data_IF_990961290927
#
_entry.id   IF_990961290927
#
_cell.length_a   1.000
_cell.length_b   1.000
_cell.length_c   1.000
_cell.angle_alpha   90.00
_cell.angle_beta   90.00
_cell.angle_gamma   90.00
#
_symmetry.space_group_name_H-M   'P 1'
#
loop_
_entity.id
_entity.type
_entity.pdbx_description
1 polymer ?
#
# COMPACT_ATOMS: atom_id res chain seq x y z
N UNK A 1 -5.51 4.04 11.64
CA UNK A 1 -5.73 5.11 13.05
C UNK A 1 -5.88 3.99 13.84
N UNK A 2 -6.07 3.22 14.90
CA UNK A 2 -5.65 2.23 16.39
C UNK A 2 -7.05 2.90 17.42
N UNK A 3 -8.03 2.26 17.37
CA UNK A 3 -8.89 2.63 17.67
C UNK A 3 -8.98 1.20 18.94
N UNK A 4 -8.70 0.95 20.19
CA UNK A 4 -8.87 0.31 21.21
C UNK A 4 -10.29 0.60 21.64
N UNK A 5 -11.02 -0.20 21.45
CA UNK A 5 -12.71 -0.45 21.87
C UNK A 5 -13.13 -1.30 21.90
N UNK A 6 -13.16 -2.64 22.62
CA UNK A 6 -14.37 -3.27 22.52
C UNK A 6 -13.94 -5.03 22.42
N UNK A 7 -12.94 -5.10 21.86
CA UNK A 7 -11.87 -6.65 21.80
C UNK A 7 -11.93 -6.93 20.53
N UNK A 8 -12.67 -6.16 19.33
CA UNK A 8 -12.63 -6.79 17.89
C UNK A 8 -11.72 -5.98 17.07
N UNK A 9 -10.56 -6.27 16.74
CA UNK A 9 -9.55 -5.68 15.57
C UNK A 9 -10.23 -5.83 14.21
N UNK A 10 -11.17 -4.88 13.45
CA UNK A 10 -11.57 -4.95 12.35
C UNK A 10 -10.53 -3.68 11.61
N UNK A 11 -9.70 -4.36 10.71
CA UNK A 11 -9.13 -3.58 9.53
C UNK A 11 -10.28 -2.70 8.12
N UNK A 12 -10.29 -1.53 9.12
CA UNK A 12 -10.81 -1.02 7.89
C UNK A 12 -9.96 0.03 7.32
N UNK A 13 -9.21 -0.32 6.19
CA UNK A 13 -7.83 0.80 5.54
C UNK A 13 -8.71 1.83 5.23
N UNK A 14 -9.79 2.65 5.72
CA UNK A 14 -10.30 3.46 5.76
C UNK A 14 -10.16 4.37 6.52
N UNK A 15 -8.88 5.20 7.13
CA UNK A 15 -8.92 5.78 8.26
C UNK A 15 -10.39 6.40 8.87
N UNK A 16 -10.05 7.00 10.23
CA UNK A 16 -11.52 7.63 10.78
C UNK A 16 -12.39 8.61 9.84
N UNK A 17 -11.75 9.31 8.93
CA UNK A 17 -12.57 10.40 8.03
C UNK A 17 -13.23 8.78 6.92
N UNK A 18 -12.86 8.02 6.70
CA UNK A 18 -13.57 7.07 5.50
C UNK A 18 -14.75 6.58 6.75
N UNK A 19 -14.57 6.93 7.79
CA UNK A 19 -16.14 5.97 8.97
C UNK A 19 -16.69 7.51 8.99
N UNK A 20 -16.38 8.68 8.88
CA UNK A 20 -17.21 9.83 9.16
C UNK A 20 -17.83 10.02 8.15
N UNK A 21 -17.35 10.13 6.62
CA UNK A 21 -18.15 9.89 5.04
C UNK A 21 -18.51 9.11 4.92
N UNK A 22 -18.97 7.97 5.30
CA UNK A 22 -19.60 6.88 5.42
C UNK A 22 -21.26 7.19 6.33
N UNK A 23 -20.99 7.54 7.39
CA UNK A 23 -21.87 8.17 8.98
C UNK A 23 -22.23 9.59 7.97
N UNK A 24 -22.17 10.27 6.91
CA UNK A 24 -22.41 11.63 7.03
C UNK A 24 -22.55 12.33 8.44
N UNK A 25 -21.32 12.32 9.17
CA UNK A 25 -20.72 12.68 10.23
C UNK A 25 -19.95 13.90 10.39
N UNK A 26 -19.83 15.05 9.88
CA UNK A 26 -19.03 16.42 9.41
C UNK A 26 -18.01 16.37 10.63
N UNK A 27 -17.81 15.72 11.67
CA UNK A 27 -16.48 16.07 12.98
C UNK A 27 -16.93 14.90 13.90
N UNK A 28 -15.52 14.17 14.71
CA UNK A 28 -14.93 13.07 15.68
C UNK A 28 -16.36 13.69 17.10
N UNK A 29 -16.60 15.44 17.11
CA UNK A 29 -17.44 15.54 18.26
C UNK A 29 -18.56 15.42 18.15
N UNK A 30 -19.47 15.44 16.66
CA UNK A 30 -20.65 14.62 17.13
C UNK A 30 -20.93 13.32 17.43
N UNK A 31 -19.79 12.42 17.47
CA UNK A 31 -19.69 11.56 17.78
C UNK A 31 -19.79 11.39 19.84
N UNK A 32 -19.17 12.03 20.06
CA UNK A 32 -19.09 12.29 21.21
C UNK A 32 -20.50 12.78 22.08
N UNK A 33 -20.78 13.41 21.00
CA UNK A 33 -22.02 14.27 21.74
C UNK A 33 -23.54 13.23 21.40
N UNK A 34 -23.53 12.50 20.99
CA UNK A 34 -24.33 11.58 20.44
C UNK A 34 -24.35 10.04 21.75
N UNK A 35 -23.81 10.52 23.20
CA UNK A 35 -23.61 9.77 24.20
C UNK A 35 -24.43 10.52 25.00
N UNK A 36 -24.49 11.52 25.02
CA UNK A 36 -25.18 12.33 26.11
C UNK A 36 -26.55 13.21 25.18
N UNK A 37 -28.21 13.17 25.70
CA UNK A 37 -28.80 13.79 25.81
C UNK A 37 -28.91 14.87 26.24
N UNK A 38 -28.60 16.23 25.99
CA UNK A 38 -28.95 17.43 26.24
C UNK A 38 -28.32 18.25 25.11
N UNK A 39 -29.41 19.38 24.87
CA UNK A 39 -30.07 19.82 23.64
C UNK A 39 -28.46 21.54 23.51
N UNK A 40 -28.02 21.57 22.81
CA UNK A 40 -27.81 23.20 22.63
C UNK A 40 -27.46 23.32 20.62
N UNK A 41 -27.88 24.11 20.25
CA UNK A 41 -28.65 24.32 19.00
C UNK A 41 -27.13 25.06 18.28
N UNK A 42 -25.67 25.22 18.29
CA UNK A 42 -25.00 26.49 18.15
C UNK A 42 -24.52 25.83 16.52
N UNK A 43 -24.54 27.18 15.81
CA UNK A 43 -24.35 26.83 14.83
C UNK A 43 -23.35 26.74 13.93
N UNK A 44 -23.49 25.63 13.91
CA UNK A 44 -21.79 24.99 13.17
C UNK A 44 -21.49 25.71 12.34
N UNK A 45 -20.73 26.40 12.10
CA UNK A 45 -19.80 27.05 11.66
C UNK A 45 -19.34 25.49 10.37
N UNK A 46 -19.22 25.85 9.30
CA UNK A 46 -18.81 24.50 8.56
C UNK A 46 -17.49 24.39 8.74
N UNK A 47 -16.90 23.72 9.39
CA UNK A 47 -15.51 23.41 9.54
C UNK A 47 -15.17 22.92 8.35
N UNK A 48 -14.70 23.21 7.64
CA UNK A 48 -14.96 23.57 6.14
C UNK A 48 -14.70 21.68 5.37
N UNK A 49 -15.21 21.74 4.61
CA UNK A 49 -15.38 20.56 3.63
C UNK A 49 -13.83 20.21 2.93
N UNK A 50 -13.36 21.64 2.95
CA UNK A 50 -11.75 22.18 2.59
C UNK A 50 -10.70 21.45 3.53
N UNK A 51 -11.05 21.44 4.97
CA UNK A 51 -9.81 20.97 5.23
C UNK A 51 -9.93 19.43 5.66
N UNK A 52 -10.93 19.06 5.65
CA UNK A 52 -11.64 17.58 5.56
C UNK A 52 -10.79 16.75 4.44
N UNK A 53 -11.19 17.55 3.14
CA UNK A 53 -10.03 17.55 1.75
C UNK A 53 -8.28 17.42 2.09
N UNK A 54 -8.47 18.43 2.33
CA UNK A 54 -6.44 18.66 2.55
C UNK A 54 -6.24 16.99 3.45
N UNK A 55 -6.25 17.07 4.73
CA UNK A 55 -6.11 15.21 5.52
C UNK A 55 -6.29 14.24 4.67
N UNK A 56 -7.35 14.06 3.83
CA UNK A 56 -7.66 12.95 2.77
C UNK A 56 -6.69 13.11 1.66
N UNK A 57 -6.73 13.97 0.92
CA UNK A 57 -5.36 14.30 -0.04
C UNK A 57 -3.56 14.25 0.80
N UNK A 58 -3.72 14.34 2.09
CA UNK A 58 -2.22 14.53 2.75
C UNK A 58 -2.34 13.00 2.74
N UNK A 59 -3.09 11.64 3.09
CA UNK A 59 -3.04 10.89 3.54
C UNK A 59 -2.90 9.92 1.93
N UNK A 60 -3.77 10.39 0.98
CA UNK A 60 -3.47 9.94 -0.65
C UNK A 60 -2.53 10.26 -0.82
N UNK A 61 -1.59 11.17 -0.96
CA UNK A 61 -0.23 11.63 -1.04
C UNK A 61 1.08 10.67 -0.45
N UNK A 62 0.44 10.65 1.07
CA UNK A 62 1.46 9.65 2.01
C UNK A 62 1.35 8.01 0.91
N UNK A 63 0.22 7.79 1.20
CA UNK A 63 0.03 6.36 -0.14
C UNK A 63 0.39 6.35 -1.39
N UNK A 64 0.39 6.93 -2.20
CA UNK A 64 1.46 7.37 -3.85
C UNK A 64 2.89 7.25 -3.77
N UNK A 65 3.22 7.87 -2.44
CA UNK A 65 5.04 7.91 -2.59
C UNK A 65 5.39 6.45 -1.77
N UNK A 66 4.55 6.10 -1.10
CA UNK A 66 4.82 4.97 -0.53
C UNK A 66 4.82 3.69 -1.43
N UNK A 67 3.79 3.51 -2.61
CA UNK A 67 3.53 2.73 -3.79
C UNK A 67 4.89 2.95 -4.79
N UNK A 68 5.01 4.49 -4.96
CA UNK A 68 5.95 4.73 -5.94
C UNK A 68 7.44 4.34 -5.63
N UNK A 69 7.60 4.21 -4.11
CA UNK A 69 8.97 3.76 -4.08
C UNK A 69 8.87 2.23 -3.42
N UNK A 70 7.68 1.40 -3.29
CA UNK A 70 7.20 0.29 -3.93
C UNK A 70 7.87 -0.42 -5.39
N UNK A 71 7.36 0.77 -5.81
CA UNK A 71 7.49 0.28 -7.66
C UNK A 71 9.08 -0.02 -7.84
N UNK A 72 9.58 1.22 -6.99
CA UNK A 72 11.04 1.71 -7.68
C UNK A 72 11.72 0.65 -6.97
N UNK A 73 11.82 -0.03 -6.02
CA UNK A 73 12.33 -0.92 -4.83
C UNK A 73 11.96 -2.37 -5.66
N UNK A 74 10.93 -2.65 -6.16
CA UNK A 74 10.58 -3.24 -7.17
C UNK A 74 11.90 -3.80 -8.35
N UNK A 75 11.42 -2.80 -9.42
CA UNK A 75 12.67 -2.27 -10.39
C UNK A 75 13.63 -2.84 -10.37
N UNK A 76 14.73 -1.77 -9.62
CA UNK A 76 15.44 -2.45 -8.79
C UNK A 76 15.88 -3.97 -8.38
N UNK A 77 15.04 -4.57 -7.73
CA UNK A 77 15.05 -6.17 -6.96
C UNK A 77 15.02 -7.13 -8.41
N UNK A 78 14.57 -6.15 -9.45
CA UNK A 78 14.15 -7.56 -10.87
C UNK A 78 15.67 -6.99 -11.52
N UNK A 79 16.29 -6.16 -11.44
CA UNK A 79 17.27 -5.47 -12.21
C UNK A 79 18.70 -6.77 -11.54
N UNK A 80 18.88 -6.70 -9.95
CA UNK A 80 19.55 -7.50 -9.61
C UNK A 80 19.41 -8.75 -9.84
N UNK A 81 18.14 -9.50 -9.70
CA UNK A 81 17.78 -10.43 -9.89
C UNK A 81 18.03 -11.01 -11.39
N UNK A 82 18.11 -10.25 -12.62
CA UNK A 82 18.27 -10.25 -13.94
C UNK A 82 20.15 -10.52 -14.05
N UNK A 83 20.75 -9.68 -13.60
CA UNK A 83 22.25 -9.57 -13.55
C UNK A 83 22.49 -11.15 -12.87
N UNK A 84 22.38 -11.49 -11.50
CA UNK A 84 22.20 -12.81 -10.47
C UNK A 84 22.07 -14.00 -11.83
N UNK A 85 20.77 -13.87 -12.39
CA UNK A 85 20.24 -15.19 -13.64
C UNK A 85 21.68 -15.11 -14.44
N UNK A 86 21.57 -14.07 -14.79
CA UNK A 86 22.96 -14.07 -15.99
C UNK A 86 24.15 -14.58 -15.56
N UNK A 87 24.63 -14.11 -14.42
CA UNK A 87 25.89 -14.25 -14.10
C UNK A 87 25.92 -15.95 -13.44
N UNK A 88 24.57 -16.41 -13.49
CA UNK A 88 24.70 -17.93 -12.68
C UNK A 88 25.07 -18.55 -14.22
N UNK A 89 24.20 -18.08 -15.26
CA UNK A 89 23.54 -18.92 -16.38
C UNK A 89 25.07 -19.20 -17.03
N UNK A 90 25.62 -17.90 -17.19
CA UNK A 90 27.19 -18.18 -17.46
C UNK A 90 27.91 -18.70 -16.65
N UNK A 91 28.14 -19.60 -15.69
CA UNK A 91 28.61 -20.77 -15.25
C UNK A 91 28.12 -22.23 -15.71
N UNK A 92 26.79 -21.86 -15.59
CA UNK A 92 26.16 -23.07 -15.91
C UNK A 92 26.67 -23.80 -17.84
N UNK A 93 26.86 -22.48 -18.47
CA UNK A 93 27.27 -22.66 -19.74
C UNK A 93 28.86 -23.36 -19.70
N UNK A 94 29.71 -23.86 -18.45
CA UNK A 94 30.70 -23.92 -18.49
C UNK A 94 30.50 -25.70 -18.60
N UNK A 95 32.01 -26.69 -19.16
CA UNK A 95 31.72 -28.00 -18.89
C UNK A 95 30.99 -28.38 -17.34
N UNK A 96 32.08 -28.12 -16.47
CA UNK A 96 32.16 -27.86 -15.20
C UNK A 96 30.86 -27.78 -14.19
N UNK A 97 30.08 -26.63 -14.71
CA UNK A 97 29.22 -25.94 -14.25
C UNK A 97 27.61 -26.96 -14.81
N UNK A 98 27.68 -27.43 -15.75
CA UNK A 98 26.58 -28.42 -16.89
C UNK A 98 26.42 -29.51 -15.86
N UNK A 99 27.36 -29.68 -15.17
CA UNK A 99 27.04 -31.21 -14.64
C UNK A 99 26.83 -30.97 -13.14
N UNK A 100 27.01 -29.71 -12.71
CA UNK A 100 26.63 -29.06 -11.19
C UNK A 100 24.73 -29.10 -11.01
N UNK A 101 24.33 -30.06 -10.21
CA UNK A 101 22.50 -29.66 -9.94
C UNK A 101 22.21 -28.75 -9.43
N UNK A 102 23.31 -28.36 -8.16
CA UNK A 102 22.87 -27.39 -7.22
C UNK A 102 22.73 -25.59 -8.48
N UNK A 103 23.64 -25.45 -8.99
CA UNK A 103 23.47 -23.88 -10.34
C UNK A 103 22.12 -24.65 -10.46
N UNK A 104 21.51 -25.44 -11.21
CA UNK A 104 20.15 -25.96 -11.56
C UNK A 104 18.83 -25.24 -10.86
N UNK A 105 19.25 -25.86 -9.42
CA UNK A 105 18.39 -25.55 -8.42
C UNK A 105 18.30 -23.64 -8.32
N UNK A 106 19.98 -23.54 -7.75
CA UNK A 106 19.94 -22.14 -7.78
C UNK A 106 19.14 -21.50 -9.02
N UNK A 107 19.30 -21.41 -9.92
CA UNK A 107 18.55 -20.77 -11.20
C UNK A 107 17.14 -21.15 -11.17
N UNK A 108 16.64 -21.98 -10.68
CA UNK A 108 15.10 -22.37 -10.60
C UNK A 108 14.41 -20.99 -9.42
N UNK A 109 15.59 -20.89 -8.33
CA UNK A 109 15.08 -20.47 -7.25
C UNK A 109 15.04 -18.56 -7.16
N UNK A 110 15.96 -18.52 -8.20
CA UNK A 110 16.25 -17.01 -8.66
C UNK A 110 15.08 -16.66 -9.53
N UNK A 111 14.65 -17.53 -10.40
CA UNK A 111 13.29 -17.13 -11.37
C UNK A 111 12.16 -17.36 -10.76
N UNK A 112 11.99 -18.29 -9.83
CA UNK A 112 10.86 -18.28 -9.11
C UNK A 112 10.72 -17.13 -8.05
N UNK A 113 12.13 -16.55 -7.80
CA UNK A 113 12.07 -15.28 -6.98
C UNK A 113 11.82 -13.72 -7.82
N UNK A 114 12.56 -14.01 -9.15
CA UNK A 114 11.79 -12.81 -9.79
C UNK A 114 10.40 -12.66 -10.88
N UNK A 115 9.81 -14.17 -10.56
CA UNK A 115 8.34 -13.97 -11.02
C UNK A 115 7.74 -13.70 -9.80
N UNK A 116 8.48 -13.67 -8.67
CA UNK A 116 7.14 -13.03 -7.45
C UNK A 116 7.44 -11.67 -7.02
N UNK A 117 8.63 -10.58 -7.72
CA UNK A 117 9.07 -9.74 -7.47
C UNK A 117 8.02 -9.22 -8.84
N UNK A 118 7.86 -9.79 -9.85
CA UNK A 118 6.88 -8.85 -11.03
C UNK A 118 5.80 -8.84 -10.36
N UNK A 119 5.35 -10.13 -10.46
CA UNK A 119 3.99 -9.99 -9.69
C UNK A 119 3.34 -8.81 -8.22
N UNK A 120 4.77 -8.67 -7.55
CA UNK A 120 4.69 -7.56 -6.67
C UNK A 120 4.40 -6.13 -7.31
N UNK A 121 5.61 -5.89 -8.37
CA UNK A 121 5.28 -4.60 -9.46
C UNK A 121 4.66 -4.52 -10.00
N UNK A 122 3.56 -5.57 -10.26
CA UNK A 122 2.61 -5.84 -11.15
C UNK A 122 1.15 -4.99 -10.66
N UNK A 123 1.02 -5.53 -9.09
CA UNK A 123 0.22 -5.14 -8.26
C UNK A 123 0.45 -3.64 -7.56
N UNK A 124 1.86 -3.66 -7.61
CA UNK A 124 1.92 -2.30 -6.75
C UNK A 124 1.65 -1.09 -7.94
N UNK A 125 2.09 -1.61 -9.46
CA UNK A 125 1.86 -0.29 -10.25
C UNK A 125 0.34 -0.16 -10.10
N UNK A 126 -0.49 -1.65 -10.61
CA UNK A 126 -1.99 -1.17 -10.61
C UNK A 126 -2.47 -0.34 -9.28
N UNK A 127 -2.36 -0.61 -8.54
CA UNK A 127 -2.35 0.38 -6.80
C UNK A 127 -2.14 1.49 -7.25
N UNK A 128 -1.38 1.74 -7.51
CA UNK A 128 -0.50 3.47 -8.00
C UNK A 128 -1.58 3.87 -9.04
N UNK A 129 -2.06 3.12 -10.17
CA UNK A 129 -2.67 3.71 -11.16
C UNK A 129 -4.33 4.26 -10.46
N UNK A 130 -4.55 3.81 -10.00
CA UNK A 130 -6.16 3.35 -9.01
C UNK A 130 -5.86 4.38 -8.14
N UNK A 131 -4.43 4.64 -7.39
CA UNK A 131 -4.51 6.01 -6.57
C UNK A 131 -4.45 7.39 -7.04
N UNK A 132 -4.01 7.46 -8.93
CA UNK A 132 -3.90 8.15 -9.54
C UNK A 132 -5.42 8.76 -10.30
N UNK A 133 -5.81 7.65 -10.89
CA UNK A 133 -7.32 7.99 -11.24
C UNK A 133 -8.17 8.44 -10.09
N UNK A 134 -8.50 7.61 -8.77
CA UNK A 134 -9.00 9.08 -7.75
C UNK A 134 -8.70 10.25 -7.04
N UNK A 135 -7.02 10.32 -7.64
CA UNK A 135 -7.35 12.00 -7.30
C UNK A 135 -7.29 12.85 -8.70
N UNK A 136 -7.74 12.50 -9.90
CA UNK A 136 -8.04 12.59 -10.75
C UNK A 136 -9.56 13.74 -10.77
#
# INVERSE_FOLDING_TARGET
>A
VYEFGGGRVREHLGGIYDFLAKKKIDSLAELQLSASPTVQKTEAQPVSESKLNYEAQKELAKKMRRIEKQVADCEQRIERLEQDIAALEARMATPEGASDMKLYEQHAALKKDMDAVVEEWEAASLELEELKEQTK
#
